data_IF_377721319653
#
_entry.id   IF_377721319653
#
_cell.length_a   1.000
_cell.length_b   1.000
_cell.length_c   1.000
_cell.angle_alpha   90.00
_cell.angle_beta   90.00
_cell.angle_gamma   90.00
#
_symmetry.space_group_name_H-M   'P 1'
#
loop_
_entity.id
_entity.type
_entity.pdbx_description
1 polymer ?
#
# COMPACT_ATOMS: atom_id res chain seq x y z
N UNK A 1 36.74 33.94 21.71
CA UNK A 1 38.02 33.04 21.84
C UNK A 1 37.62 32.06 22.40
N UNK A 2 36.82 31.00 21.71
CA UNK A 2 36.81 29.62 21.91
C UNK A 2 37.72 29.02 22.96
N UNK A 3 37.88 28.55 24.19
CA UNK A 3 38.79 27.94 24.71
C UNK A 3 39.19 26.29 24.40
N UNK A 4 39.99 26.01 24.01
CA UNK A 4 40.40 24.25 23.86
C UNK A 4 40.49 23.60 24.36
N UNK A 5 39.30 23.51 25.67
CA UNK A 5 39.21 22.78 26.91
C UNK A 5 38.71 21.87 26.98
N UNK A 6 37.59 21.28 25.94
CA UNK A 6 36.62 19.99 26.00
C UNK A 6 36.96 18.75 25.34
N UNK A 7 38.62 18.32 24.91
CA UNK A 7 38.97 17.32 24.08
C UNK A 7 38.99 16.39 25.27
N UNK A 8 37.99 16.32 25.63
CA UNK A 8 37.99 14.62 26.57
C UNK A 8 36.62 14.21 27.24
N UNK A 9 35.81 14.40 26.09
CA UNK A 9 34.32 13.99 26.19
C UNK A 9 34.84 12.23 26.08
N UNK A 10 34.77 11.81 26.94
CA UNK A 10 34.16 10.27 27.02
C UNK A 10 33.78 10.09 26.13
N UNK A 11 34.09 8.63 24.52
CA UNK A 11 33.45 8.62 23.88
C UNK A 11 31.72 8.54 24.00
N UNK A 12 30.72 9.63 23.94
CA UNK A 12 29.45 9.56 23.46
C UNK A 12 28.48 8.36 23.07
N UNK A 13 27.46 8.05 24.18
CA UNK A 13 26.93 7.29 23.65
C UNK A 13 26.46 7.03 22.19
N UNK A 14 25.45 5.61 21.93
CA UNK A 14 25.24 5.77 20.52
C UNK A 14 23.85 6.45 20.32
N UNK A 15 23.76 7.53 19.46
CA UNK A 15 22.58 8.13 18.52
C UNK A 15 21.61 7.45 18.11
N UNK A 16 20.41 7.62 18.84
CA UNK A 16 19.35 7.12 17.77
C UNK A 16 18.50 8.05 17.59
N UNK A 17 17.93 8.46 16.06
CA UNK A 17 17.08 9.33 15.67
C UNK A 17 15.91 8.85 14.82
N UNK A 18 14.51 9.51 15.24
CA UNK A 18 13.51 9.16 14.47
C UNK A 18 13.02 9.75 14.19
N UNK A 19 12.75 9.93 12.56
CA UNK A 19 12.27 11.08 12.32
C UNK A 19 10.50 10.68 11.43
N UNK A 20 9.28 11.49 11.30
CA UNK A 20 8.37 10.66 11.05
C UNK A 20 7.06 11.77 10.99
N UNK A 21 6.39 11.67 10.47
CA UNK A 21 4.65 12.40 9.95
C UNK A 21 3.68 11.95 11.08
N UNK A 22 3.43 13.50 11.87
CA UNK A 22 2.97 13.69 13.75
C UNK A 22 1.65 11.92 13.37
N UNK A 23 0.97 11.62 12.02
CA UNK A 23 -0.60 11.02 12.14
C UNK A 23 0.04 10.02 11.09
N UNK A 24 1.42 9.65 10.85
CA UNK A 24 1.35 8.11 10.38
C UNK A 24 2.01 6.72 11.13
N UNK A 25 1.19 5.97 10.40
CA UNK A 25 1.57 4.90 11.46
C UNK A 25 2.55 4.35 11.66
N UNK A 26 3.63 4.27 10.22
CA UNK A 26 4.76 3.37 10.45
C UNK A 26 5.62 4.21 11.28
N UNK A 27 5.47 5.98 11.17
CA UNK A 27 6.53 6.85 11.84
C UNK A 27 6.22 6.20 13.23
N UNK A 28 4.85 5.92 14.23
CA UNK A 28 4.45 5.63 15.33
C UNK A 28 5.15 4.49 15.68
N UNK A 29 5.48 3.68 14.64
CA UNK A 29 6.00 2.30 15.12
C UNK A 29 7.44 2.16 15.38
N UNK A 30 8.32 3.45 14.87
CA UNK A 30 9.55 3.58 14.99
C UNK A 30 9.70 4.75 16.48
N UNK A 31 8.48 5.65 16.33
CA UNK A 31 8.63 5.73 17.92
C UNK A 31 8.67 5.42 18.80
N UNK A 32 7.92 4.09 18.93
CA UNK A 32 7.62 2.61 20.38
C UNK A 32 9.15 2.00 20.35
N UNK A 33 9.56 1.52 18.71
CA UNK A 33 10.69 0.58 19.08
C UNK A 33 12.14 1.87 19.20
N UNK A 34 12.40 2.98 19.30
CA UNK A 34 12.87 3.99 19.45
C UNK A 34 12.88 3.44 20.84
N UNK A 35 11.79 3.95 21.82
CA UNK A 35 11.68 4.35 23.26
C UNK A 35 11.68 2.87 23.96
N UNK A 36 11.50 1.44 23.64
CA UNK A 36 11.94 0.21 24.07
C UNK A 36 13.62 0.46 23.67
N UNK A 37 13.70 0.43 22.75
CA UNK A 37 15.44 0.80 22.87
C UNK A 37 16.36 1.65 23.54
N UNK A 38 15.60 2.80 24.06
CA UNK A 38 16.40 3.81 24.77
C UNK A 38 16.18 3.30 26.46
N UNK A 39 15.10 2.69 26.72
CA UNK A 39 14.62 1.95 27.80
C UNK A 39 15.37 1.16 28.83
N UNK A 40 15.59 -0.17 27.58
CA UNK A 40 16.62 -1.03 27.46
C UNK A 40 18.35 -0.70 27.46
N UNK A 41 18.63 0.30 26.98
CA UNK A 41 20.41 0.78 26.86
C UNK A 41 20.14 2.49 26.55
N UNK A 42 20.58 2.28 28.63
CA UNK A 42 20.66 3.90 28.75
C UNK A 42 21.35 4.82 28.41
N UNK A 43 22.34 4.29 27.59
CA UNK A 43 23.61 5.30 26.89
C UNK A 43 22.81 5.45 25.52
N UNK A 44 22.17 5.42 25.22
CA UNK A 44 21.50 5.82 23.89
C UNK A 44 20.96 7.04 24.07
N UNK A 45 21.86 8.31 23.40
CA UNK A 45 20.62 9.10 23.41
C UNK A 45 19.89 9.18 22.64
N UNK A 46 18.21 9.29 22.48
CA UNK A 46 17.11 9.10 21.26
C UNK A 46 16.58 10.39 21.46
N UNK A 47 16.38 10.69 19.99
CA UNK A 47 15.98 12.20 19.58
C UNK A 47 14.43 11.53 18.33
N UNK A 48 13.45 12.46 18.64
CA UNK A 48 12.51 12.60 17.93
C UNK A 48 12.56 13.93 16.71
N UNK A 49 11.62 13.54 15.60
CA UNK A 49 11.91 14.85 14.65
C UNK A 49 10.41 14.37 13.89
N UNK A 50 9.26 15.78 14.20
CA UNK A 50 8.12 15.47 13.14
C UNK A 50 8.49 15.83 11.48
N UNK A 51 8.16 15.47 10.88
CA UNK A 51 7.99 15.56 9.06
C UNK A 51 6.97 16.63 9.00
N UNK A 52 7.14 17.63 7.90
CA UNK A 52 6.07 18.45 7.04
C UNK A 52 6.93 18.54 5.81
N UNK A 53 5.65 18.71 4.68
CA UNK A 53 6.60 19.33 3.07
C UNK A 53 5.89 20.48 3.15
N UNK A 54 6.82 21.69 2.61
CA UNK A 54 6.32 22.87 2.10
C UNK A 54 5.62 22.94 0.89
N UNK A 55 4.56 23.89 0.36
CA UNK A 55 3.84 23.35 -0.13
C UNK A 55 3.74 24.97 -1.13
N UNK A 56 3.79 25.24 -2.79
CA UNK A 56 4.03 26.34 -3.25
C UNK A 56 3.91 27.36 -2.91
N UNK A 57 3.57 27.80 -1.70
CA UNK A 57 3.38 29.21 -1.53
C UNK A 57 4.21 29.33 -0.12
N UNK A 58 5.58 28.34 -0.19
CA UNK A 58 6.34 28.15 1.45
C UNK A 58 5.81 27.83 2.49
N UNK A 59 4.35 27.36 2.58
CA UNK A 59 3.63 27.39 3.74
C UNK A 59 3.49 26.03 3.82
N UNK A 60 3.80 25.18 5.79
CA UNK A 60 3.91 24.05 6.19
C UNK A 60 2.18 23.26 5.40
N UNK A 61 2.69 22.31 4.79
CA UNK A 61 1.49 21.11 4.34
C UNK A 61 2.06 19.58 5.04
N UNK A 62 1.15 18.94 5.28
CA UNK A 62 1.16 17.36 5.38
C UNK A 62 0.16 16.91 4.73
N UNK A 63 -0.16 15.37 4.78
CA UNK A 63 -0.56 14.36 3.95
C UNK A 63 -2.12 14.19 4.58
N UNK A 64 -2.33 14.23 5.82
CA UNK A 64 -3.50 14.42 6.53
C UNK A 64 -3.62 16.13 6.89
N UNK A 65 -3.90 16.82 6.09
CA UNK A 65 -4.42 18.27 6.50
C UNK A 65 -3.63 18.69 7.71
N UNK A 66 -4.44 19.84 7.97
CA UNK A 66 -3.85 21.25 9.01
C UNK A 66 -3.91 20.71 10.38
N UNK A 67 -4.40 19.05 11.04
CA UNK A 67 -4.48 18.82 12.13
C UNK A 67 -2.98 18.03 12.03
N UNK A 68 -2.59 17.19 11.43
CA UNK A 68 -1.18 17.06 11.25
C UNK A 68 0.33 17.90 11.31
N UNK A 69 -0.32 19.13 10.61
CA UNK A 69 0.58 20.14 10.65
C UNK A 69 0.59 20.36 11.89
N UNK A 70 -0.30 20.97 12.69
CA UNK A 70 -0.76 21.02 14.32
C UNK A 70 0.21 20.20 15.04
N UNK A 71 -0.52 19.19 14.66
CA UNK A 71 0.66 17.64 15.88
C UNK A 71 2.06 17.98 15.62
N UNK A 72 2.65 18.30 14.20
CA UNK A 72 3.88 18.25 13.80
C UNK A 72 4.51 19.96 14.54
N UNK A 73 3.61 20.47 14.62
CA UNK A 73 4.78 21.97 15.50
C UNK A 73 4.59 21.62 17.22
N UNK A 74 3.37 20.57 17.17
CA UNK A 74 3.40 20.25 18.73
C UNK A 74 4.70 19.96 19.63
N UNK A 75 5.08 18.52 18.49
CA UNK A 75 6.48 18.09 18.85
C UNK A 75 7.28 18.90 18.92
N UNK A 76 7.36 19.49 17.64
CA UNK A 76 8.59 20.34 17.56
C UNK A 76 9.15 21.23 18.82
N UNK A 77 7.86 22.11 19.40
CA UNK A 77 8.08 22.73 20.48
C UNK A 77 7.95 21.54 21.53
N UNK A 78 7.51 21.07 21.82
CA UNK A 78 7.55 19.45 22.78
C UNK A 78 9.49 19.49 22.78
N UNK A 79 9.75 18.80 21.80
CA UNK A 79 11.40 17.90 21.71
C UNK A 79 12.43 19.34 21.89
N UNK A 80 12.18 20.70 21.59
CA UNK A 80 12.81 21.89 22.25
C UNK A 80 12.59 22.27 23.57
N UNK A 81 11.76 22.59 23.82
CA UNK A 81 11.54 23.68 25.30
C UNK A 81 11.45 21.96 26.54
N UNK A 82 10.41 20.94 25.98
CA UNK A 82 9.93 20.58 27.11
C UNK A 82 10.55 19.24 27.13
N UNK A 83 11.89 19.06 26.48
CA UNK A 83 12.63 17.58 26.01
C UNK A 83 12.54 16.52 27.59
N UNK A 84 12.19 16.87 28.97
CA UNK A 84 12.17 15.95 29.69
C UNK A 84 10.78 15.55 29.40
N UNK A 85 9.71 16.41 29.20
CA UNK A 85 8.18 15.72 29.05
C UNK A 85 7.72 14.99 28.19
N UNK A 86 8.85 15.19 26.67
CA UNK A 86 8.28 14.60 25.17
C UNK A 86 7.73 13.30 25.15
N UNK A 87 8.96 12.04 25.88
CA UNK A 87 8.33 10.88 25.83
C UNK A 87 6.95 10.39 26.07
N UNK A 88 6.66 11.01 27.32
CA UNK A 88 5.40 11.06 28.14
C UNK A 88 4.49 11.25 27.14
N UNK A 89 4.02 13.01 26.55
CA UNK A 89 3.33 13.60 25.55
C UNK A 89 3.07 12.48 24.41
N UNK A 90 4.27 11.95 23.80
CA UNK A 90 4.35 11.68 22.67
C UNK A 90 3.53 9.64 23.16
N UNK A 91 3.80 9.17 23.84
CA UNK A 91 3.39 7.62 24.87
C UNK A 91 1.57 7.96 24.46
N UNK A 92 1.70 9.02 25.75
CA UNK A 92 0.06 9.31 25.99
C UNK A 92 -1.02 10.18 24.70
N UNK A 93 -0.40 10.43 23.61
CA UNK A 93 -0.52 11.17 22.31
C UNK A 93 -0.96 9.97 21.48
N UNK A 94 0.14 8.89 21.37
CA UNK A 94 -0.31 7.38 21.30
C UNK A 94 -1.72 6.55 21.44
N UNK A 95 -2.14 7.13 21.91
CA UNK A 95 -3.19 6.41 22.99
C UNK A 95 -4.68 7.25 22.91
N UNK A 96 -4.45 8.36 22.50
CA UNK A 96 -5.68 9.11 22.05
C UNK A 96 -5.68 10.32 21.21
N UNK A 97 -6.10 8.97 19.81
CA UNK A 97 -5.46 9.88 18.23
C UNK A 97 -6.36 10.49 17.81
N UNK A 98 -7.95 11.05 18.50
CA UNK A 98 -8.33 11.68 18.19
C UNK A 98 -7.70 12.94 17.96
N UNK A 99 -8.57 14.28 17.32
CA UNK A 99 -7.60 15.65 17.14
C UNK A 99 -7.73 16.45 18.30
N UNK A 100 -8.71 16.02 19.52
CA UNK A 100 -8.43 17.13 21.06
C UNK A 100 -7.30 16.07 21.37
N UNK A 101 -6.85 14.70 21.40
CA UNK A 101 -6.26 13.88 22.66
C UNK A 101 -4.90 14.62 22.60
N UNK A 102 -4.74 15.70 22.37
CA UNK A 102 -3.21 16.31 22.54
C UNK A 102 -3.06 17.10 23.83
N UNK A 103 -4.56 17.35 24.40
CA UNK A 103 -4.38 17.89 25.13
C UNK A 103 -4.71 16.83 26.63
N UNK A 104 -5.30 15.86 26.38
CA UNK A 104 -4.75 15.09 27.47
C UNK A 104 -3.50 14.51 27.74
N UNK A 105 -2.47 14.10 26.14
CA UNK A 105 -1.36 14.24 26.34
C UNK A 105 -0.58 14.91 27.34
N UNK A 106 -0.96 16.24 26.75
CA UNK A 106 -0.55 17.48 27.69
C UNK A 106 -0.57 17.43 29.14
N UNK A 107 -1.47 17.17 29.54
CA UNK A 107 -2.05 16.60 31.10
C UNK A 107 -1.23 15.88 31.65
N UNK A 108 -1.02 14.35 31.18
CA UNK A 108 -0.70 12.90 31.22
C UNK A 108 1.34 13.51 31.79
N UNK A 109 1.39 14.35 30.83
CA UNK A 109 2.95 14.79 30.35
C UNK A 109 3.60 15.89 31.56
N UNK A 110 2.06 16.43 32.44
CA UNK A 110 2.74 17.46 33.61
C UNK A 110 2.43 18.75 33.00
N UNK A 111 1.73 19.06 31.89
CA UNK A 111 1.95 20.18 31.23
C UNK A 111 0.19 20.69 30.97
N UNK A 112 0.06 22.09 31.18
CA UNK A 112 -1.58 22.69 30.94
C UNK A 112 -1.31 22.95 29.21
N UNK A 113 -2.45 22.60 29.10
CA UNK A 113 -2.75 22.15 27.35
C UNK A 113 -2.40 24.13 26.33
N UNK A 114 -3.18 25.19 27.69
CA UNK A 114 -2.95 26.27 27.36
C UNK A 114 -1.38 27.12 27.32
N UNK A 115 -0.91 26.15 28.08
CA UNK A 115 0.63 26.54 27.65
C UNK A 115 1.30 26.16 26.64
N UNK A 116 0.78 25.09 26.46
CA UNK A 116 1.02 24.25 25.70
C UNK A 116 1.30 25.05 24.19
N UNK A 117 -0.14 25.16 23.97
CA UNK A 117 -0.52 25.56 22.57
C UNK A 117 -0.19 27.01 22.46
N UNK A 118 -0.36 28.35 23.71
CA UNK A 118 0.66 29.33 23.53
C UNK A 118 2.10 29.28 23.28
N UNK A 119 2.68 28.45 23.29
CA UNK A 119 4.15 28.10 23.04
C UNK A 119 4.04 27.59 21.27
N UNK A 120 2.82 26.91 20.92
CA UNK A 120 3.03 26.93 19.49
C UNK A 120 2.73 27.41 18.96
N UNK A 121 1.64 28.59 18.94
CA UNK A 121 0.93 29.93 18.35
C UNK A 121 2.27 31.02 18.16
N UNK A 122 3.01 31.05 19.34
CA UNK A 122 4.45 31.81 19.63
C UNK A 122 5.83 31.83 18.27
N UNK A 123 6.14 30.04 18.34
CA UNK A 123 7.00 29.62 18.23
C UNK A 123 7.57 28.33 17.24
N UNK A 124 6.09 27.75 17.24
CA UNK A 124 6.29 26.53 16.47
C UNK A 124 6.71 26.29 15.14
N UNK A 125 6.11 27.62 14.36
CA UNK A 125 6.80 27.53 12.90
C UNK A 125 8.22 28.17 13.11
N UNK A 126 8.98 28.69 13.24
CA UNK A 126 10.14 29.01 13.31
C UNK A 126 11.22 28.18 14.29
N UNK A 127 10.60 26.67 15.23
CA UNK A 127 11.14 26.06 16.25
C UNK A 127 11.16 24.78 15.31
N UNK A 128 10.01 24.38 14.18
CA UNK A 128 9.92 23.29 13.26
C UNK A 128 10.85 23.50 12.20
N UNK A 129 10.58 24.88 11.38
CA UNK A 129 11.71 25.65 10.54
C UNK A 129 13.06 24.73 10.73
N UNK A 130 13.97 24.69 11.79
CA UNK A 130 15.18 24.35 12.18
C UNK A 130 15.00 23.05 11.99
N UNK A 131 13.88 22.41 12.68
CA UNK A 131 13.51 20.95 12.23
C UNK A 131 13.70 20.27 11.26
N UNK A 132 12.68 21.26 10.14
CA UNK A 132 13.17 20.47 8.58
C UNK A 132 14.12 21.10 7.75
N UNK A 133 15.25 21.78 8.24
CA UNK A 133 16.33 22.27 7.77
C UNK A 133 17.08 21.27 8.25
N UNK A 134 17.65 20.72 9.21
CA UNK A 134 17.88 19.45 10.06
C UNK A 134 17.74 18.03 9.32
N UNK A 135 16.25 17.51 9.40
CA UNK A 135 15.70 16.58 8.46
C UNK A 135 16.55 16.60 6.85
N UNK A 136 16.11 17.66 6.14
CA UNK A 136 16.52 17.88 5.00
C UNK A 136 18.23 18.05 4.55
N UNK A 137 19.27 18.46 5.60
CA UNK A 137 20.50 18.16 5.93
C UNK A 137 20.85 16.66 6.27
N UNK A 138 20.36 16.04 6.51
CA UNK A 138 20.44 14.57 7.25
C UNK A 138 19.63 13.23 5.17
N UNK A 139 19.45 14.31 4.45
CA UNK A 139 18.93 13.18 3.69
C UNK A 139 17.98 12.42 3.77
N UNK A 140 16.85 13.04 4.91
CA UNK A 140 15.36 12.72 5.02
C UNK A 140 13.96 12.96 4.57
N UNK A 141 13.35 12.49 3.60
CA UNK A 141 12.59 13.05 2.87
C UNK A 141 10.52 11.86 3.46
N UNK A 142 11.49 10.93 4.59
CA UNK A 142 9.85 10.17 4.91
C UNK A 142 10.54 9.45 6.25
N UNK A 143 9.22 8.85 6.28
CA UNK A 143 9.75 7.65 8.15
C UNK A 143 10.81 7.30 8.23
N UNK A 144 11.92 7.65 9.14
CA UNK A 144 13.03 6.42 9.24
C UNK A 144 13.62 6.80 10.72
N UNK A 145 14.90 6.15 9.88
CA UNK A 145 15.60 5.70 11.70
C UNK A 145 16.96 5.96 11.13
N UNK A 146 17.54 6.98 11.94
CA UNK A 146 19.02 7.00 11.88
C UNK A 146 19.69 6.71 13.10
N UNK A 147 21.18 5.62 13.22
CA UNK A 147 21.93 5.58 13.95
C UNK A 147 23.30 6.48 13.57
N UNK A 148 23.83 6.96 14.66
CA UNK A 148 25.04 7.87 14.89
C UNK A 148 25.12 8.74 12.97
N UNK A 149 23.75 9.48 12.63
CA UNK A 149 23.36 10.28 11.41
C UNK A 149 23.88 9.52 10.70
N UNK A 150 23.67 8.34 10.35
CA UNK A 150 23.68 7.03 9.08
C UNK A 150 22.28 6.26 9.02
N UNK A 151 21.52 6.44 8.19
CA UNK A 151 20.60 5.37 7.88
C UNK A 151 20.49 4.40 8.24
N UNK A 152 19.41 3.58 9.04
CA UNK A 152 19.45 2.97 9.17
C UNK A 152 18.77 2.24 8.28
N UNK A 153 19.19 0.46 7.85
CA UNK A 153 18.70 -0.04 6.39
C UNK A 153 17.85 -1.07 6.69
N UNK A 154 17.93 -1.20 8.23
CA UNK A 154 17.09 -2.48 8.63
C UNK A 154 15.53 -2.17 8.66
N UNK A 155 14.60 -3.31 8.71
CA UNK A 155 12.91 -3.34 9.30
C UNK A 155 13.05 -2.72 10.91
N UNK A 156 12.14 -2.15 10.65
CA UNK A 156 11.15 -1.63 12.12
C UNK A 156 10.82 -2.35 12.65
N UNK A 157 11.86 -3.41 13.32
CA UNK A 157 11.88 -4.43 14.14
C UNK A 157 12.49 -4.11 15.58
N UNK A 158 12.18 -4.68 16.48
CA UNK A 158 12.54 -3.99 18.18
C UNK A 158 13.92 -5.16 17.70
N UNK A 159 14.39 -6.38 17.92
CA UNK A 159 15.66 -7.06 18.14
C UNK A 159 16.52 -6.23 17.11
N UNK A 160 16.25 -6.15 15.80
CA UNK A 160 17.36 -5.79 14.71
C UNK A 160 17.87 -4.45 15.25
N UNK A 161 16.49 -3.36 15.36
CA UNK A 161 16.74 -2.15 15.49
C UNK A 161 17.91 -2.31 16.77
N UNK A 162 17.37 -2.77 18.36
CA UNK A 162 18.13 -3.00 19.77
C UNK A 162 19.68 -3.17 19.12
N UNK A 163 19.41 -4.53 18.30
CA UNK A 163 21.47 -5.10 17.70
C UNK A 163 22.35 -4.20 17.00
N UNK A 164 21.42 -3.42 16.37
CA UNK A 164 22.38 -2.52 15.53
C UNK A 164 22.49 -1.03 16.71
N UNK A 165 21.71 -0.81 17.31
CA UNK A 165 22.14 0.29 18.41
C UNK A 165 22.83 0.09 19.27
N UNK A 166 22.65 -1.11 19.96
CA UNK A 166 23.65 -2.06 20.94
C UNK A 166 24.81 -1.82 20.69
N UNK A 167 25.24 -2.52 19.24
CA UNK A 167 26.26 -2.62 18.35
C UNK A 167 27.40 -1.42 18.45
N UNK A 168 26.36 -0.52 18.22
CA UNK A 168 27.17 1.31 17.87
C UNK A 168 27.69 1.60 19.76
N UNK A 169 27.27 0.92 20.34
CA UNK A 169 27.67 1.17 21.95
C UNK A 169 29.17 0.64 22.34
N UNK A 170 30.06 1.77 23.57
CA UNK A 170 31.37 0.91 23.73
C UNK A 170 30.68 -0.45 24.38
N UNK A 171 32.08 -1.54 24.29
CA UNK A 171 31.83 -2.81 24.84
C UNK A 171 30.82 -2.74 25.49
N UNK A 172 32.02 -2.34 26.63
CA UNK A 172 31.28 -2.27 28.68
C UNK A 172 29.89 -1.24 28.58
N UNK A 173 29.05 -0.93 27.55
CA UNK A 173 28.22 -0.46 27.77
C UNK A 173 26.51 -0.89 26.87
N UNK A 174 27.45 -2.45 25.98
CA UNK A 174 26.51 -3.14 25.46
C UNK A 174 25.60 -3.88 26.41
N UNK A 175 24.41 -4.10 26.08
CA UNK A 175 23.55 -4.98 26.89
C UNK A 175 23.43 -6.60 26.12
N UNK A 176 23.72 -7.46 27.57
CA UNK A 176 23.11 -8.58 26.78
C UNK A 176 22.41 -9.19 26.10
N UNK A 177 22.86 -9.73 25.24
CA UNK A 177 21.41 -10.87 24.12
C UNK A 177 21.37 -12.08 24.33
N UNK A 178 20.32 -12.50 25.03
CA UNK A 178 20.74 -13.98 25.26
C UNK A 178 20.31 -14.57 23.85
N UNK A 179 21.16 -15.50 23.38
CA UNK A 179 21.23 -16.44 22.32
C UNK A 179 19.66 -17.24 21.90
N UNK A 180 18.35 -16.78 21.22
CA UNK A 180 18.10 -17.77 21.30
C UNK A 180 17.89 -19.19 21.44
N UNK A 181 17.49 -19.99 21.97
CA UNK A 181 17.42 -21.48 22.03
C UNK A 181 17.31 -21.46 20.66
N UNK A 182 18.29 -22.31 20.23
CA UNK A 182 17.86 -23.11 18.56
C UNK A 182 16.66 -23.58 18.57
N UNK A 183 16.04 -23.04 17.36
CA UNK A 183 14.49 -23.19 17.49
C UNK A 183 14.66 -24.42 17.36
N UNK A 184 12.96 -25.07 17.42
CA UNK A 184 12.12 -26.42 17.21
C UNK A 184 12.72 -26.43 15.50
N UNK A 185 13.52 -27.14 15.01
CA UNK A 185 14.21 -27.09 13.37
C UNK A 185 14.94 -26.33 13.10
N UNK A 186 15.75 -26.14 13.60
CA UNK A 186 17.50 -25.58 13.85
C UNK A 186 18.20 -26.70 12.72
N UNK A 187 17.85 -26.94 11.41
CA UNK A 187 18.48 -27.09 10.53
C UNK A 187 19.38 -25.88 10.63
N UNK A 188 21.02 -26.10 10.48
CA UNK A 188 21.63 -24.73 9.86
C UNK A 188 21.23 -24.35 8.91
N UNK A 189 21.12 -22.88 9.45
CA UNK A 189 20.64 -21.73 7.92
C UNK A 189 21.75 -22.01 7.27
N UNK A 190 21.18 -22.56 6.17
CA UNK A 190 21.57 -22.73 4.56
C UNK A 190 21.74 -21.31 4.05
N UNK A 191 22.81 -21.26 3.82
CA UNK A 191 22.70 -20.17 2.71
C UNK A 191 21.31 -19.19 2.20
N UNK A 192 21.63 -18.23 2.40
CA UNK A 192 20.30 -17.00 2.01
C UNK A 192 19.83 -17.40 0.39
N UNK A 193 18.87 -18.22 0.21
CA UNK A 193 18.44 -18.01 -1.37
C UNK A 193 18.76 -16.70 -2.26
N UNK A 194 18.82 -16.86 -3.10
CA UNK A 194 19.05 -15.61 -3.96
C UNK A 194 17.85 -14.80 -4.38
N UNK A 195 17.58 -13.78 -4.45
CA UNK A 195 16.48 -13.10 -4.50
C UNK A 195 16.43 -12.07 -5.13
N UNK A 196 15.66 -11.59 -6.06
CA UNK A 196 15.59 -10.69 -7.25
C UNK A 196 14.24 -10.28 -7.56
N UNK A 197 14.34 -8.82 -7.47
CA UNK A 197 13.44 -8.18 -7.67
C UNK A 197 12.89 -7.46 -9.03
N UNK A 198 12.37 -7.84 -9.90
CA UNK A 198 12.12 -7.22 -11.44
C UNK A 198 11.22 -6.05 -11.71
N UNK A 199 12.22 -4.96 -11.97
CA UNK A 199 11.17 -3.85 -12.14
C UNK A 199 11.04 -3.16 -13.59
N UNK A 200 10.24 -1.80 -14.06
CA UNK A 200 9.96 -1.77 -15.21
C UNK A 200 9.60 -0.37 -14.94
N UNK A 201 9.61 0.87 -15.89
CA UNK A 201 9.95 2.25 -15.78
C UNK A 201 8.75 2.28 -14.98
N UNK A 202 8.56 3.32 -14.07
CA UNK A 202 7.13 3.93 -13.75
C UNK A 202 6.82 2.83 -12.42
N UNK A 203 7.36 1.48 -12.43
CA UNK A 203 6.78 0.60 -10.94
C UNK A 203 7.92 0.56 -10.48
N UNK A 204 7.43 0.90 -9.20
CA UNK A 204 7.91 1.16 -7.49
C UNK A 204 8.22 -0.63 -7.11
N UNK A 205 9.74 -0.90 -6.38
CA UNK A 205 9.35 -1.82 -5.37
C UNK A 205 8.60 -1.63 -4.41
N UNK A 206 8.26 -2.99 -3.53
CA UNK A 206 7.43 -3.10 -2.24
C UNK A 206 8.46 -3.09 -1.12
N UNK A 207 8.98 -2.26 -0.77
CA UNK A 207 9.76 -2.60 0.88
C UNK A 207 9.46 -3.34 2.08
N UNK A 208 8.27 -3.50 2.12
CA UNK A 208 7.31 -3.83 3.04
C UNK A 208 7.27 -5.79 2.96
N UNK A 209 7.21 -6.05 1.61
CA UNK A 209 7.29 -7.30 0.93
C UNK A 209 9.04 -8.14 0.88
N UNK A 210 9.97 -7.22 0.55
CA UNK A 210 11.16 -7.52 0.85
C UNK A 210 11.90 -7.79 2.09
N UNK A 211 10.93 -6.58 2.74
CA UNK A 211 10.98 -7.15 4.64
C UNK A 211 10.41 -8.17 5.04
N UNK A 212 9.41 -9.00 4.33
CA UNK A 212 8.61 -9.94 5.08
C UNK A 212 9.61 -11.00 4.34
N UNK A 213 9.93 -11.13 3.01
CA UNK A 213 11.05 -11.99 2.91
C UNK A 213 12.09 -12.61 3.75
N UNK A 214 12.94 -11.17 3.98
CA UNK A 214 13.77 -11.12 5.52
C UNK A 214 13.41 -11.57 6.41
N UNK A 215 12.06 -12.04 6.71
CA UNK A 215 11.55 -12.87 8.27
C UNK A 215 11.78 -14.12 7.86
N UNK A 216 11.45 -14.45 6.59
CA UNK A 216 12.21 -15.99 6.22
C UNK A 216 13.50 -16.41 6.59
N UNK A 217 14.02 -15.22 5.35
CA UNK A 217 15.03 -16.11 5.08
C UNK A 217 16.24 -15.45 5.90
N UNK A 218 16.08 -14.38 6.68
CA UNK A 218 17.36 -13.71 7.54
C UNK A 218 18.68 -12.96 6.32
N UNK A 219 19.02 -11.92 6.72
CA UNK A 219 20.06 -11.22 5.60
C UNK A 219 19.82 -11.70 4.33
N UNK A 220 18.68 -11.96 3.55
CA UNK A 220 18.47 -11.70 2.41
C UNK A 220 18.94 -10.19 1.46
N UNK A 221 19.50 -10.08 0.77
CA UNK A 221 19.12 -9.02 0.19
C UNK A 221 19.05 -8.98 -1.29
N UNK A 222 18.02 -8.08 -1.71
CA UNK A 222 17.01 -8.14 -3.24
C UNK A 222 18.03 -7.54 -3.87
N UNK A 223 18.61 -8.50 -5.19
CA UNK A 223 19.13 -7.94 -6.41
C UNK A 223 17.93 -7.19 -7.46
N UNK A 224 17.68 -5.97 -7.59
CA UNK A 224 16.97 -5.53 -8.68
C UNK A 224 17.63 -5.88 -10.17
N UNK A 225 16.53 -6.10 -10.66
CA UNK A 225 16.67 -6.29 -12.21
C UNK A 225 15.72 -5.58 -12.69
N UNK A 226 16.22 -4.44 -14.35
CA UNK A 226 15.48 -3.70 -15.20
C UNK A 226 14.67 -4.96 -15.91
N UNK A 227 13.53 -4.57 -16.33
CA UNK A 227 12.51 -5.65 -17.27
C UNK A 227 13.51 -5.74 -18.48
N UNK A 228 14.14 -4.83 -19.03
CA UNK A 228 14.43 -4.57 -19.99
C UNK A 228 15.98 -5.15 -20.47
N UNK A 229 16.54 -5.61 -19.04
CA UNK A 229 17.78 -6.12 -19.34
C UNK A 229 18.24 -7.47 -20.27
N UNK A 230 19.32 -7.58 -20.44
CA UNK A 230 19.58 -8.62 -21.26
C UNK A 230 19.55 -9.74 -20.04
N UNK A 231 20.14 -9.60 -18.93
CA UNK A 231 20.29 -10.70 -17.86
C UNK A 231 18.91 -10.99 -17.51
N UNK A 232 17.79 -10.60 -17.16
CA UNK A 232 16.34 -10.54 -17.56
C UNK A 232 15.87 -11.32 -18.41
N UNK A 233 16.29 -11.07 -19.88
CA UNK A 233 15.53 -11.86 -20.85
C UNK A 233 16.68 -13.51 -20.74
N UNK A 234 17.80 -13.30 -20.30
CA UNK A 234 18.15 -14.98 -20.24
C UNK A 234 17.84 -15.61 -19.58
N UNK A 235 17.40 -15.24 -18.10
CA UNK A 235 17.37 -15.62 -17.24
C UNK A 235 15.63 -16.22 -17.05
N UNK A 236 14.63 -14.99 -17.19
CA UNK A 236 13.37 -14.94 -17.09
C UNK A 236 12.83 -14.52 -18.48
N UNK A 237 12.54 -15.22 -19.40
CA UNK A 237 12.18 -14.91 -20.70
C UNK A 237 10.82 -14.45 -20.71
N UNK A 238 9.65 -15.45 -19.57
CA UNK A 238 8.47 -15.71 -19.54
C UNK A 238 7.64 -14.80 -18.41
N UNK A 239 8.93 -13.90 -17.81
CA UNK A 239 8.07 -13.45 -17.42
C UNK A 239 6.91 -12.01 -17.72
N UNK A 240 6.14 -11.92 -17.37
CA UNK A 240 4.70 -11.24 -18.08
C UNK A 240 4.20 -9.74 -17.02
N UNK A 241 4.87 -10.26 -15.87
CA UNK A 241 4.08 -8.66 -14.80
C UNK A 241 5.00 -8.38 -14.29
N UNK A 242 5.00 -7.09 -13.59
CA UNK A 242 6.21 -6.31 -12.90
C UNK A 242 5.19 -5.68 -11.97
N UNK A 243 5.85 -5.18 -10.62
CA UNK A 243 6.95 -5.89 -10.12
C UNK A 243 6.60 -7.38 -9.77
N UNK A 244 7.92 -8.20 -10.07
CA UNK A 244 8.26 -9.72 -9.67
C UNK A 244 9.18 -9.61 -8.65
N UNK A 245 8.77 -10.82 -7.40
CA UNK A 245 9.64 -10.99 -6.58
C UNK A 245 10.05 -12.60 -6.99
N UNK A 246 11.46 -12.60 -7.06
CA UNK A 246 12.06 -14.16 -7.86
C UNK A 246 12.72 -14.20 -6.65
N UNK A 247 12.36 -15.84 -5.82
CA UNK A 247 13.35 -16.17 -4.48
C UNK A 247 14.06 -17.56 -5.41
N UNK A 248 15.19 -17.89 -5.00
CA UNK A 248 15.65 -19.18 -5.62
C UNK A 248 14.98 -20.41 -5.11
N UNK A 249 14.44 -21.40 -5.36
CA UNK A 249 14.06 -22.63 -5.50
C UNK A 249 14.97 -23.34 -4.41
N UNK A 250 15.08 -23.63 -3.36
CA UNK A 250 15.66 -24.28 -2.26
C UNK A 250 14.56 -25.45 -1.37
N UNK A 251 15.26 -26.59 -1.20
CA UNK A 251 14.32 -26.99 -0.33
C UNK A 251 14.11 -26.43 0.99
N UNK A 252 15.42 -25.13 1.63
CA UNK A 252 14.87 -24.52 2.80
C UNK A 252 14.15 -23.40 2.44
N UNK A 253 14.15 -22.94 1.40
CA UNK A 253 12.81 -21.75 0.97
C UNK A 253 11.05 -23.01 0.99
N UNK A 254 11.39 -23.72 0.09
CA UNK A 254 10.41 -24.72 0.60
C UNK A 254 9.75 -25.02 1.78
N UNK A 255 10.57 -25.17 2.86
CA UNK A 255 10.10 -25.61 4.14
C UNK A 255 9.28 -24.96 4.27
N UNK A 256 10.27 -23.35 4.26
CA UNK A 256 9.89 -22.12 4.76
C UNK A 256 8.21 -21.41 4.19
N UNK A 257 8.50 -21.97 3.34
CA UNK A 257 7.17 -20.82 2.26
C UNK A 257 6.05 -22.32 2.40
N UNK A 258 6.49 -23.28 2.98
CA UNK A 258 5.04 -24.50 2.64
C UNK A 258 3.73 -23.95 2.74
N UNK A 259 3.63 -23.12 3.72
CA UNK A 259 2.04 -22.33 3.87
C UNK A 259 1.59 -21.82 2.46
N UNK A 260 2.47 -21.02 2.17
CA UNK A 260 2.29 -20.00 0.80
C UNK A 260 2.15 -20.64 -0.65
N UNK A 261 3.32 -21.84 -0.29
CA UNK A 261 3.53 -22.76 -1.76
C UNK A 261 1.81 -23.74 -1.56
N UNK A 262 1.18 -24.19 -0.63
CA UNK A 262 -0.23 -24.81 -0.49
C UNK A 262 -1.30 -23.87 -1.04
N UNK A 263 -1.31 -22.35 -0.34
CA UNK A 263 -1.44 -21.70 -0.86
C UNK A 263 -1.89 -21.31 -2.24
N UNK A 264 -0.83 -21.80 -3.23
CA UNK A 264 -0.85 -21.40 -4.99
C UNK A 264 -0.12 -19.82 -5.23
N UNK A 265 0.50 -18.81 -3.87
CA UNK A 265 1.11 -18.09 -3.82
C UNK A 265 1.64 -17.62 -5.12
N UNK A 266 3.35 -18.38 -4.84
CA UNK A 266 4.28 -18.08 -5.90
C UNK A 266 3.81 -19.17 -7.27
N UNK A 267 4.43 -18.46 -8.00
CA UNK A 267 4.76 -19.36 -9.79
C UNK A 267 5.74 -20.05 -9.80
N UNK A 268 6.08 -21.08 -9.66
CA UNK A 268 7.22 -22.04 -10.15
C UNK A 268 7.63 -21.96 -11.64
N UNK A 269 8.86 -21.30 -11.80
CA UNK A 269 9.50 -21.33 -12.78
C UNK A 269 11.18 -21.42 -12.85
N UNK A 270 11.52 -22.47 -13.20
CA UNK A 270 13.09 -22.73 -13.62
C UNK A 270 14.32 -23.00 -11.99
N UNK A 271 13.89 -23.10 -11.67
CA UNK A 271 14.13 -23.56 -10.02
C UNK A 271 14.16 -21.95 -9.20
N UNK A 272 13.13 -20.99 -9.68
CA UNK A 272 12.20 -20.03 -8.63
C UNK A 272 11.14 -19.84 -8.58
N UNK A 273 10.75 -19.57 -7.43
CA UNK A 273 9.47 -19.40 -6.99
C UNK A 273 9.22 -18.09 -7.05
N UNK A 274 8.32 -17.36 -7.90
CA UNK A 274 7.61 -16.00 -8.31
C UNK A 274 6.41 -15.68 -7.81
N UNK A 275 6.72 -14.48 -7.32
CA UNK A 275 5.38 -13.76 -6.41
C UNK A 275 5.37 -12.26 -7.29
N UNK A 276 4.39 -12.71 -8.09
CA UNK A 276 3.77 -11.21 -8.41
C UNK A 276 2.80 -9.91 -7.99
N UNK A 277 2.81 -9.17 -7.39
CA UNK A 277 2.92 -8.64 -6.46
C UNK A 277 1.33 -7.34 -7.28
N UNK A 278 0.69 -8.07 -7.45
CA UNK A 278 -0.67 -7.64 -7.82
C UNK A 278 -1.63 -6.96 -7.27
N UNK A 279 -1.27 -6.25 -5.38
CA UNK A 279 -2.15 -5.97 -4.94
C UNK A 279 -2.07 -4.39 -4.92
N UNK A 280 -1.18 -3.54 -6.12
CA UNK A 280 -0.94 -2.50 -6.87
C UNK A 280 -0.61 -2.65 -7.44
N UNK A 281 -0.13 -0.62 -8.01
CA UNK A 281 0.70 -0.63 -9.49
C UNK A 281 0.98 -1.76 -9.93
N UNK A 282 1.33 -2.07 -10.93
CA UNK A 282 1.71 -2.87 -12.01
C UNK A 282 1.74 -2.82 -13.49
N UNK A 283 3.09 -3.54 -14.04
CA UNK A 283 2.91 -3.10 -15.43
C UNK A 283 3.05 -4.97 -16.32
N UNK A 284 1.91 -5.19 -16.97
CA UNK A 284 1.89 -6.50 -17.79
C UNK A 284 2.86 -6.17 -19.27
N UNK A 285 4.01 -6.27 -18.62
CA UNK A 285 4.75 -5.74 -20.18
C UNK A 285 5.20 -6.51 -21.44
N UNK A 286 4.63 -7.75 -21.28
CA UNK A 286 4.70 -8.78 -22.65
C UNK A 286 3.37 -8.47 -23.14
N UNK A 287 2.64 -8.01 -22.78
CA UNK A 287 1.32 -7.36 -23.48
C UNK A 287 1.15 -6.83 -24.95
N UNK A 288 0.53 -7.31 -25.76
CA UNK A 288 0.48 -6.03 -26.99
C UNK A 288 -0.22 -4.77 -26.43
N UNK A 289 -0.03 -4.05 -26.70
CA UNK A 289 -0.44 -2.33 -26.38
C UNK A 289 -1.89 -2.66 -26.61
N UNK A 290 -2.95 -1.44 -26.35
CA UNK A 290 -4.68 -1.56 -26.61
C UNK A 290 -4.88 -0.07 -26.37
N UNK A 291 -4.18 1.23 -27.62
CA UNK A 291 -4.22 2.24 -27.46
C UNK A 291 -5.44 3.28 -26.95
N UNK A 292 -5.84 3.70 -25.97
CA UNK A 292 -6.73 4.36 -25.77
C UNK A 292 -8.23 3.13 -24.65
N UNK A 293 -7.90 2.21 -24.48
CA UNK A 293 -8.77 1.34 -24.27
C UNK A 293 -8.20 1.09 -22.09
N UNK A 294 -9.32 1.55 -21.48
CA UNK A 294 -9.06 1.50 -19.88
C UNK A 294 -9.96 0.45 -19.82
N UNK A 295 -9.51 -0.97 -19.11
CA UNK A 295 -10.11 -2.16 -18.69
C UNK A 295 -10.91 -1.88 -17.41
N UNK A 296 -11.98 -2.04 -16.62
CA UNK A 296 -12.07 -1.94 -15.64
C UNK A 296 -12.40 -3.27 -15.34
N UNK A 297 -11.37 -3.97 -14.16
CA UNK A 297 -11.99 -5.35 -13.82
C UNK A 297 -12.85 -5.27 -12.53
N UNK A 298 -14.28 -5.26 -12.39
CA UNK A 298 -15.07 -5.35 -10.86
C UNK A 298 -15.70 -6.44 -10.36
N UNK A 299 -16.41 -6.21 -9.26
CA UNK A 299 -17.37 -7.87 -8.45
C UNK A 299 -18.40 -6.73 -8.71
N UNK A 300 -19.51 -6.81 -8.88
CA UNK A 300 -20.85 -6.42 -9.59
C UNK A 300 -21.69 -5.81 -8.08
N UNK A 301 -21.14 -6.55 -7.35
CA UNK A 301 -21.72 -5.98 -5.64
C UNK A 301 -20.87 -5.22 -4.45
N UNK A 302 -19.60 -5.19 -5.23
CA UNK A 302 -18.58 -4.39 -4.62
C UNK A 302 -19.01 -3.15 -4.75
N UNK A 303 -18.92 -2.20 -3.48
CA UNK A 303 -19.33 -0.86 -3.13
C UNK A 303 -18.04 -0.43 -3.39
N UNK A 304 -16.91 -0.69 -3.71
CA UNK A 304 -15.76 0.15 -4.55
C UNK A 304 -15.40 -0.38 -6.27
N UNK A 305 -15.73 -1.35 -6.58
CA UNK A 305 -16.13 -1.63 -7.81
C UNK A 305 -17.36 -0.28 -8.15
N UNK A 306 -18.46 -0.18 -8.06
CA UNK A 306 -19.46 0.47 -7.81
C UNK A 306 -19.18 1.67 -7.88
N UNK A 307 -18.07 2.45 -6.84
CA UNK A 307 -17.50 3.68 -7.15
C UNK A 307 -16.98 4.07 -8.07
N UNK A 308 -16.11 3.24 -8.65
CA UNK A 308 -15.19 3.12 -9.59
C UNK A 308 -16.23 3.39 -10.96
N UNK A 309 -16.85 2.66 -11.03
CA UNK A 309 -17.69 2.38 -12.04
C UNK A 309 -18.76 4.07 -12.33
N UNK A 310 -19.08 4.25 -11.28
CA UNK A 310 -19.92 5.86 -11.50
C UNK A 310 -18.83 6.67 -11.76
N UNK A 311 -17.92 6.65 -11.20
CA UNK A 311 -17.01 7.99 -11.42
C UNK A 311 -16.00 8.02 -12.64
N UNK A 312 -16.07 6.50 -13.33
CA UNK A 312 -15.49 6.72 -14.53
C UNK A 312 -16.31 7.08 -16.00
N UNK A 313 -17.46 6.68 -15.67
CA UNK A 313 -18.74 6.77 -16.34
C UNK A 313 -19.09 8.53 -16.13
N UNK A 314 -18.94 8.87 -15.23
CA UNK A 314 -19.35 10.68 -14.89
C UNK A 314 -18.47 11.33 -15.74
N UNK A 315 -17.17 10.82 -15.44
CA UNK A 315 -15.68 11.40 -16.32
C UNK A 315 -16.43 11.30 -17.72
N UNK A 316 -15.86 10.27 -18.36
CA UNK A 316 -16.54 10.14 -19.65
C UNK A 316 -18.04 10.68 -19.82
N UNK A 317 -18.70 11.48 -19.04
CA UNK A 317 -19.70 12.25 -19.72
C UNK A 317 -19.60 13.45 -20.05
N UNK A 318 -18.95 13.56 -18.94
CA UNK A 318 -17.97 15.23 -18.88
C UNK A 318 -16.93 15.16 -19.85
N UNK A 319 -16.62 14.44 -20.39
CA UNK A 319 -15.03 14.43 -21.22
C UNK A 319 -14.06 14.79 -20.80
N UNK A 320 -13.90 14.24 -19.41
CA UNK A 320 -12.74 14.83 -18.86
C UNK A 320 -11.56 13.37 -18.95
N UNK A 321 -12.07 12.68 -19.70
CA UNK A 321 -10.83 11.16 -19.62
C UNK A 321 -10.24 12.24 -21.06
N UNK A 322 -8.99 10.80 -21.09
CA UNK A 322 -8.07 11.02 -22.23
C UNK A 322 -9.24 11.05 -23.60
N UNK A 323 -8.94 11.56 -24.70
CA UNK A 323 -9.80 11.73 -25.87
C UNK A 323 -9.85 10.68 -26.77
N UNK A 324 -10.62 9.60 -26.93
CA UNK A 324 -10.99 8.25 -27.54
C UNK A 324 -10.89 7.27 -26.27
N UNK A 325 -11.15 7.78 -25.60
CA UNK A 325 -10.90 6.59 -24.24
C UNK A 325 -12.38 5.27 -24.62
N UNK A 326 -11.84 4.17 -24.47
CA UNK A 326 -12.95 3.46 -24.80
C UNK A 326 -13.12 2.72 -23.29
N UNK A 327 -14.01 2.56 -22.21
CA UNK A 327 -14.16 1.75 -21.11
C UNK A 327 -14.71 0.03 -22.05
N UNK A 328 -14.03 -0.31 -21.33
CA UNK A 328 -14.40 -2.02 -20.86
C UNK A 328 -14.44 -2.40 -19.54
N UNK A 329 -15.78 -3.07 -18.78
CA UNK A 329 -16.15 -3.43 -18.12
C UNK A 329 -16.06 -5.18 -18.11
N UNK A 330 -15.59 -5.59 -17.48
CA UNK A 330 -14.85 -6.85 -16.86
C UNK A 330 -15.63 -7.18 -15.17
N UNK A 331 -15.91 -8.73 -15.13
CA UNK A 331 -15.80 -9.02 -13.89
C UNK A 331 -15.12 -10.20 -13.57
N UNK A 332 -14.82 -9.91 -11.85
CA UNK A 332 -13.99 -11.26 -11.19
C UNK A 332 -14.96 -12.22 -10.78
N UNK A 333 -14.45 -13.71 -10.58
CA UNK A 333 -15.42 -14.52 -9.70
C UNK A 333 -14.39 -15.75 -10.47
N UNK A 334 -15.21 -17.18 -10.22
CA UNK A 334 -14.68 -18.23 -10.61
C UNK A 334 -15.74 -19.26 -11.69
N UNK A 335 -15.39 -19.65 -12.60
CA UNK A 335 -16.36 -20.37 -13.52
C UNK A 335 -15.99 -22.07 -13.37
N UNK A 336 -16.64 -22.97 -12.64
CA UNK A 336 -16.20 -24.54 -12.99
C UNK A 336 -17.17 -25.22 -13.88
N UNK A 337 -16.73 -26.13 -14.54
CA UNK A 337 -17.77 -26.96 -15.71
C UNK A 337 -18.42 -28.27 -14.74
N UNK A 338 -19.52 -28.51 -14.39
CA UNK A 338 -20.21 -29.75 -13.94
C UNK A 338 -19.91 -30.79 -14.81
N UNK A 339 -19.67 -32.16 -14.78
CA UNK A 339 -19.92 -33.82 -15.58
C UNK A 339 -20.67 -33.11 -16.81
N UNK A 340 -21.76 -32.83 -16.75
CA UNK A 340 -23.33 -32.56 -17.67
C UNK A 340 -22.48 -31.10 -18.45
N UNK A 341 -21.39 -30.99 -18.22
CA UNK A 341 -20.63 -29.62 -18.87
C UNK A 341 -21.29 -28.25 -18.87
N UNK A 342 -22.11 -28.15 -17.40
CA UNK A 342 -23.29 -26.83 -17.38
C UNK A 342 -22.06 -26.09 -16.27
N UNK A 343 -22.18 -25.30 -16.63
CA UNK A 343 -21.11 -23.41 -15.58
C UNK A 343 -21.94 -23.90 -14.32
N UNK A 344 -21.03 -23.54 -12.99
CA UNK A 344 -21.03 -23.37 -11.89
C UNK A 344 -20.25 -22.09 -11.99
N UNK A 345 -20.94 -21.04 -10.88
CA UNK A 345 -20.08 -19.79 -10.68
C UNK A 345 -19.85 -19.80 -9.19
N UNK A 346 -18.65 -18.91 -8.96
CA UNK A 346 -18.68 -18.39 -7.34
C UNK A 346 -18.24 -16.58 -7.45
N UNK A 347 -19.00 -15.92 -6.57
CA UNK A 347 -18.25 -14.99 -6.80
C UNK A 347 -18.43 -14.27 -4.94
N UNK A 348 -17.66 -12.87 -4.63
CA UNK A 348 -17.82 -12.70 -3.59
C UNK A 348 -18.91 -12.68 -2.50
N UNK A 349 -19.59 -12.09 -3.09
CA UNK A 349 -20.88 -11.64 -2.34
C UNK A 349 -22.24 -12.48 -3.09
N UNK A 350 -21.93 -14.03 -3.34
CA UNK A 350 -22.80 -14.98 -3.39
C UNK A 350 -23.86 -14.77 -4.78
N UNK A 351 -24.70 -15.67 -4.87
CA UNK A 351 -25.27 -15.75 -6.42
C UNK A 351 -25.63 -14.96 -7.05
N UNK A 352 -26.21 -13.39 -5.91
CA UNK A 352 -26.83 -12.56 -6.58
C UNK A 352 -26.11 -11.22 -7.55
N UNK A 353 -25.05 -11.18 -7.13
CA UNK A 353 -23.56 -10.62 -7.68
C UNK A 353 -23.33 -11.47 -9.28
N UNK A 354 -23.15 -12.69 -9.26
CA UNK A 354 -22.38 -12.97 -10.67
C UNK A 354 -23.66 -13.47 -11.52
N UNK A 355 -25.29 -13.34 -10.55
CA UNK A 355 -26.15 -13.67 -12.13
C UNK A 355 -26.44 -11.24 -12.43
N UNK A 356 -26.06 -10.77 -11.48
CA UNK A 356 -26.01 -9.71 -12.21
C UNK A 356 -24.81 -9.42 -12.96
N UNK A 357 -23.96 -9.97 -12.70
CA UNK A 357 -22.71 -9.69 -14.06
C UNK A 357 -23.06 -10.61 -15.04
N UNK A 358 -23.87 -11.31 -15.17
CA UNK A 358 -24.36 -11.80 -16.50
C UNK A 358 -25.08 -11.01 -17.19
N UNK A 359 -26.35 -10.36 -16.58
CA UNK A 359 -27.43 -9.32 -17.28
C UNK A 359 -26.79 -8.15 -18.00
N UNK A 360 -25.36 -7.39 -16.74
CA UNK A 360 -24.37 -6.26 -17.38
C UNK A 360 -23.73 -6.81 -18.61
N UNK A 361 -23.56 -7.94 -18.79
CA UNK A 361 -23.15 -8.43 -20.15
C UNK A 361 -23.50 -8.35 -21.17
N UNK A 362 -24.61 -8.98 -21.05
CA UNK A 362 -26.18 -9.54 -21.89
C UNK A 362 -26.25 -8.05 -22.43
N UNK A 363 -26.73 -6.99 -21.50
CA UNK A 363 -26.82 -5.39 -21.43
C UNK A 363 -25.97 -4.64 -22.30
N UNK A 364 -24.03 -5.16 -22.19
CA UNK A 364 -23.37 -4.52 -22.85
C UNK A 364 -23.52 -4.84 -23.89
N UNK A 365 -23.68 -6.73 -24.76
CA UNK A 365 -23.69 -7.01 -25.90
C UNK A 365 -25.04 -6.58 -26.85
N UNK A 366 -26.14 -6.43 -25.94
CA UNK A 366 -26.96 -6.14 -27.12
C UNK A 366 -27.83 -4.80 -26.51
N UNK A 367 -27.31 -3.97 -25.66
CA UNK A 367 -27.79 -2.95 -25.78
C UNK A 367 -26.86 -2.08 -25.04
N UNK A 368 -25.86 -2.19 -25.92
CA UNK A 368 -24.75 -0.95 -25.71
C UNK A 368 -24.69 0.66 -25.32
N UNK A 369 -26.17 0.85 -25.75
CA UNK A 369 -26.22 2.58 -25.77
C UNK A 369 -27.03 2.53 -24.08
N UNK A 370 -27.84 1.82 -23.81
CA UNK A 370 -28.40 0.86 -22.59
C UNK A 370 -27.41 0.71 -21.43
N UNK A 371 -25.91 0.65 -21.96
CA UNK A 371 -25.66 -0.32 -20.64
C UNK A 371 -25.00 0.74 -19.56
N UNK A 372 -24.64 1.77 -20.09
CA UNK A 372 -24.05 3.19 -19.08
C UNK A 372 -25.15 3.38 -18.18
N UNK A 373 -26.55 3.90 -18.82
CA UNK A 373 -27.81 4.26 -18.08
C UNK A 373 -28.17 2.99 -17.13
N UNK A 374 -27.96 1.72 -17.43
CA UNK A 374 -28.74 0.76 -16.34
C UNK A 374 -27.72 0.64 -15.23
N UNK A 375 -26.41 0.86 -15.29
CA UNK A 375 -25.68 0.70 -14.77
C UNK A 375 -25.38 1.41 -13.54
N UNK A 376 -25.73 3.17 -14.06
CA UNK A 376 -25.95 3.76 -13.32
C UNK A 376 -26.79 3.81 -12.07
N UNK A 377 -27.96 3.33 -12.58
CA UNK A 377 -29.37 3.14 -12.23
C UNK A 377 -29.11 2.13 -11.00
N UNK A 378 -28.76 1.08 -11.44
CA UNK A 378 -28.05 -0.11 -10.77
C UNK A 378 -27.35 0.13 -9.66
N UNK A 379 -26.57 0.84 -9.82
CA UNK A 379 -25.32 1.07 -9.14
C UNK A 379 -26.06 2.12 -7.84
N UNK A 380 -27.50 2.58 -7.70
CA UNK A 380 -27.68 3.25 -6.36
C UNK A 380 -28.28 2.07 -5.66
N UNK A 381 -28.45 0.39 -6.04
CA UNK A 381 -29.15 -0.15 -4.75
C UNK A 381 -28.30 -1.37 -5.47
N UNK A 382 -26.84 -1.27 -5.39
CA UNK A 382 -26.20 -2.51 -6.13
C UNK A 382 -26.29 -4.07 -4.58
N UNK A 383 -26.46 -4.16 -4.47
CA UNK A 383 -26.93 -5.37 -2.79
C UNK A 383 -27.90 -5.56 -3.46
N UNK A 384 -29.33 -5.32 -4.31
CA UNK A 384 -30.58 -5.78 -4.56
C UNK A 384 -30.62 -6.81 -5.65
N UNK A 385 -31.27 -7.81 -5.54
CA UNK A 385 -31.84 -8.91 -6.43
C UNK A 385 -32.92 -7.92 -7.45
N UNK A 386 -33.58 -6.81 -6.79
CA UNK A 386 -34.63 -6.35 -8.06
C UNK A 386 -34.09 -5.45 -8.78
N UNK A 387 -33.09 -5.91 -10.02
CA UNK A 387 -32.83 -4.98 -11.45
C UNK A 387 -33.63 -4.42 -12.34
N UNK A 388 -34.99 -5.10 -12.51
CA UNK A 388 -35.97 -4.57 -13.03
C UNK A 388 -36.63 -2.89 -13.17
N UNK A 389 -36.41 -2.28 -11.60
CA UNK A 389 -36.39 -1.03 -12.06
C UNK A 389 -35.72 -0.17 -12.47
N UNK A 390 -34.25 -0.87 -12.48
CA UNK A 390 -32.94 0.06 -12.92
C UNK A 390 -33.10 -0.06 -14.74
N UNK A 391 -33.71 -1.62 -15.08
CA UNK A 391 -33.40 -1.62 -16.33
C UNK A 391 -34.78 -1.00 -16.43
N UNK A 392 -35.51 -1.09 -16.00
CA UNK A 392 -37.08 0.19 -16.85
C UNK A 392 -36.21 1.54 -16.69
N UNK A 393 -35.90 2.51 -15.78
CA UNK A 393 -35.27 3.56 -15.88
C UNK A 393 -34.39 3.56 -16.76
N UNK A 394 -33.42 2.91 -17.57
CA UNK A 394 -32.91 3.25 -18.13
C UNK A 394 -33.32 2.86 -19.84
N UNK A 395 -34.20 2.22 -19.59
CA UNK A 395 -35.20 1.74 -20.80
C UNK A 395 -35.07 0.64 -21.74
N UNK A 396 -34.95 -0.27 -20.20
CA UNK A 396 -34.67 -1.48 -20.61
C UNK A 396 -36.42 -2.49 -20.50
N UNK A 397 -37.53 -1.84 -20.88
CA UNK A 397 -38.58 -2.49 -20.40
C UNK A 397 -39.14 -3.11 -21.58
N UNK A 398 -40.27 -3.73 -21.76
CA UNK A 398 -40.95 -4.85 -22.45
C UNK A 398 -40.21 -5.62 -23.33
N UNK A 399 -40.05 -5.22 -24.17
CA UNK A 399 -39.05 -6.41 -25.94
C UNK A 399 -37.68 -6.51 -25.30
N UNK A 400 -37.34 -5.09 -24.46
CA UNK A 400 -35.86 -4.83 -23.67
C UNK A 400 -35.87 -5.96 -23.15
N UNK A 401 -36.02 -5.43 -21.94
CA UNK A 401 -35.64 -6.34 -20.81
C UNK A 401 -36.57 -7.99 -20.94
N UNK A 402 -37.00 -8.52 -21.68
CA UNK A 402 -37.82 -9.75 -22.32
C UNK A 402 -36.65 -10.21 -22.90
N UNK A 403 -35.61 -9.59 -23.59
CA UNK A 403 -34.87 -9.74 -24.14
C UNK A 403 -33.48 -10.28 -23.35
N UNK A 404 -33.45 -9.53 -22.33
CA UNK A 404 -32.49 -9.63 -21.17
C UNK A 404 -32.23 -11.20 -20.75
N UNK A 405 -33.51 -11.39 -20.46
CA UNK A 405 -33.92 -12.31 -19.48
C UNK A 405 -34.17 -13.77 -20.11
N UNK A 406 -34.34 -13.35 -22.10
CA UNK A 406 -33.99 -14.94 -22.68
C UNK A 406 -32.67 -15.04 -23.09
N UNK A 407 -31.90 -14.34 -22.94
CA UNK A 407 -30.43 -14.72 -23.27
C UNK A 407 -29.48 -14.70 -21.45
N UNK A 408 -30.48 -14.87 -20.70
CA UNK A 408 -29.40 -14.84 -19.52
C UNK A 408 -28.29 -16.25 -19.50
N UNK A 409 -29.17 -17.43 -19.72
CA UNK A 409 -28.23 -18.47 -20.58
C UNK A 409 -27.44 -18.71 -21.49
N UNK A 410 -27.37 -17.92 -22.28
CA UNK A 410 -26.45 -17.52 -22.93
C UNK A 410 -25.26 -16.86 -22.75
N UNK A 411 -25.88 -16.06 -21.52
CA UNK A 411 -24.55 -14.86 -20.60
C UNK A 411 -23.92 -15.40 -20.08
N UNK A 412 -24.24 -16.96 -19.50
CA UNK A 412 -23.55 -17.04 -18.40
C UNK A 412 -22.34 -17.80 -19.26
N UNK A 413 -22.13 -18.33 -20.56
CA UNK A 413 -21.03 -18.66 -21.60
C UNK A 413 -20.03 -17.02 -21.26
N UNK A 414 -20.73 -16.04 -21.36
CA UNK A 414 -19.62 -14.74 -21.57
C UNK A 414 -19.29 -14.12 -20.20
N UNK A 415 -20.07 -14.73 -18.83
CA UNK A 415 -19.40 -14.55 -17.79
C UNK A 415 -18.15 -15.60 -17.50
N UNK A 416 -17.83 -16.48 -18.02
CA UNK A 416 -17.10 -17.72 -17.80
C UNK A 416 -15.95 -17.07 -18.47
N UNK A 417 -15.82 -16.69 -19.59
CA UNK A 417 -15.34 -15.73 -20.41
C UNK A 417 -14.32 -14.40 -19.86
N UNK A 418 -15.28 -13.94 -19.40
CA UNK A 418 -14.86 -12.33 -18.26
C UNK A 418 -13.84 -13.19 -16.74
N UNK A 419 -14.70 -14.50 -16.71
CA UNK A 419 -13.60 -15.04 -15.58
C UNK A 419 -12.41 -15.52 -15.74
N UNK A 420 -12.50 -16.26 -16.91
CA UNK A 420 -11.03 -16.53 -17.50
C UNK A 420 -10.09 -15.28 -17.67
N UNK A 421 -10.35 -14.76 -18.38
CA UNK A 421 -9.45 -13.33 -18.94
C UNK A 421 -9.11 -12.66 -17.23
N UNK A 422 -9.73 -12.50 -16.44
CA UNK A 422 -9.60 -12.06 -15.03
C UNK A 422 -8.57 -12.86 -14.25
N UNK A 423 -8.88 -14.52 -14.18
CA UNK A 423 -7.88 -15.58 -13.54
C UNK A 423 -6.33 -15.36 -14.91
N UNK A 424 -6.67 -15.29 -15.88
CA UNK A 424 -5.49 -15.27 -16.34
C UNK A 424 -4.44 -14.37 -16.40
N UNK A 425 -5.03 -12.81 -15.84
CA UNK A 425 -4.49 -11.86 -15.92
C UNK A 425 -3.89 -12.05 -14.10
N UNK A 426 -4.80 -13.07 -13.47
CA UNK A 426 -4.36 -13.12 -12.02
C UNK A 426 -5.10 -11.82 -11.23
N UNK A 427 -5.87 -11.36 -12.05
CA UNK A 427 -6.92 -10.25 -11.32
C UNK A 427 -7.71 -10.78 -10.07
N UNK A 428 -7.78 -10.55 -8.78
CA UNK A 428 -8.52 -11.01 -8.24
C UNK A 428 -9.62 -9.69 -7.12
N UNK A 429 -8.70 -8.78 -7.47
CA UNK A 429 -9.17 -7.27 -6.71
C UNK A 429 -9.87 -6.12 -7.44
N UNK A 430 -11.21 -5.92 -6.68
CA UNK A 430 -12.08 -4.93 -7.12
C UNK A 430 -12.06 -3.95 -6.61
N UNK A 431 -12.43 -2.29 -7.06
CA UNK A 431 -11.64 -2.26 -8.64
C UNK A 431 -9.85 -2.24 -8.98
N UNK A 432 -10.15 -3.22 -10.02
CA UNK A 432 -8.58 -2.78 -10.49
C UNK A 432 -8.94 -2.90 -11.97
N UNK A 433 -7.51 -1.70 -12.21
CA UNK A 433 -7.92 -1.03 -14.11
C UNK A 433 -6.47 -1.69 -14.52
N UNK A 434 -6.66 -1.71 -15.91
CA UNK A 434 -5.89 -2.25 -16.97
C UNK A 434 -5.69 -1.05 -18.37
N UNK A 435 -4.82 -0.36 -18.07
CA UNK A 435 -5.01 0.64 -19.41
C UNK A 435 -3.77 0.65 -19.91
N UNK A 436 -4.20 0.56 -21.72
CA UNK A 436 -3.98 0.28 -22.43
C UNK A 436 -2.97 -1.20 -23.00
N UNK A 437 -3.75 -1.67 -22.51
CA UNK A 437 -3.79 -3.27 -22.26
C UNK A 437 -2.13 -4.10 -21.54
N UNK A 438 -1.41 -2.83 -20.72
CA UNK A 438 0.28 -3.17 -20.10
C UNK A 438 0.03 -2.72 -18.70
N UNK A 439 -0.88 -0.78 -18.34
CA UNK A 439 -0.36 -0.81 -17.04
C UNK A 439 -1.95 -0.96 -16.04
N UNK A 440 -1.18 -2.16 -15.22
CA UNK A 440 -1.96 -2.11 -13.86
C UNK A 440 -2.36 -1.24 -12.98
N UNK A 441 -3.63 -1.38 -12.37
CA UNK A 441 -3.51 -0.65 -10.97
C UNK A 441 -4.55 -1.04 -10.03
N UNK A 442 -4.67 -0.98 -8.78
CA UNK A 442 -5.57 -1.55 -7.91
C UNK A 442 -6.27 -0.38 -7.34
N UNK A 443 -7.62 0.30 -7.25
CA UNK A 443 -7.73 1.17 -6.91
C UNK A 443 -8.62 2.04 -7.06
N UNK A 444 -8.87 3.16 -7.48
CA UNK A 444 -9.19 4.92 -7.81
C UNK A 444 -8.12 5.63 -7.33
N UNK A 445 -7.63 5.30 -6.54
CA UNK A 445 -6.58 6.39 -5.98
C UNK A 445 -5.19 6.09 -7.02
N UNK A 446 -5.05 4.83 -7.01
CA UNK A 446 -4.12 4.57 -8.59
C UNK A 446 -4.47 5.36 -9.86
N UNK A 447 -5.47 4.62 -10.39
CA UNK A 447 -6.01 5.81 -11.51
C UNK A 447 -5.71 6.92 -11.45
N UNK A 448 -6.32 7.95 -10.56
CA UNK A 448 -5.95 9.19 -10.61
C UNK A 448 -4.60 9.75 -10.79
N UNK A 449 -3.87 9.33 -10.56
CA UNK A 449 -2.10 9.05 -10.89
C UNK A 449 -1.73 8.72 -12.33
N UNK A 450 -2.63 8.46 -13.18
CA UNK A 450 -2.31 7.98 -14.68
C UNK A 450 -2.77 9.62 -15.14
N UNK A 451 -1.55 10.08 -15.99
CA UNK A 451 -2.01 11.34 -16.85
C UNK A 451 -3.31 11.28 -17.58
N UNK A 452 -4.24 12.23 -17.37
CA UNK A 452 -5.55 12.46 -18.07
C UNK A 452 -6.63 11.73 -17.41
N UNK A 453 -6.46 10.94 -15.90
CA UNK A 453 -7.31 10.28 -15.30
C UNK A 453 -7.55 11.40 -13.77
N UNK A 454 -6.94 12.40 -13.66
CA UNK A 454 -6.88 12.90 -12.55
C UNK A 454 -8.09 13.55 -12.08
N UNK A 455 -9.46 13.91 -13.28
CA UNK A 455 -10.50 14.24 -12.52
C UNK A 455 -11.34 13.23 -12.50
N UNK A 456 -11.12 11.68 -12.11
CA UNK A 456 -12.11 10.53 -11.88
C UNK A 456 -11.52 10.56 -10.67
N UNK A 457 -11.54 11.22 -9.45
CA UNK A 457 -11.33 11.79 -8.49
C UNK A 457 -12.12 13.07 -7.75
N UNK A 458 -13.58 12.93 -6.71
CA UNK A 458 -13.90 13.82 -6.15
C UNK A 458 -14.69 13.42 -4.32
N UNK A 459 -14.40 11.97 -4.37
CA UNK A 459 -14.98 11.82 -3.55
C UNK A 459 -14.89 10.00 -2.70
N UNK A 460 -14.18 9.81 -3.67
CA UNK A 460 -13.37 8.04 -3.30
C UNK A 460 -12.37 8.09 -2.22
N UNK A 461 -12.65 6.52 -1.41
CA UNK A 461 -11.69 6.16 -0.15
C UNK A 461 -10.37 6.58 -0.82
N UNK A 462 -9.47 6.69 0.18
CA UNK A 462 -7.95 6.44 -0.27
C UNK A 462 -7.38 5.12 -0.83
N UNK A 463 -6.39 5.47 -1.08
CA UNK A 463 -5.33 4.21 -2.21
C UNK A 463 -5.70 2.90 -1.00
N UNK A 464 -6.04 1.62 -1.85
CA UNK A 464 -5.75 0.41 -1.02
C UNK A 464 -7.45 0.18 -0.69
N UNK A 465 -8.91 1.60 -0.99
CA UNK A 465 -10.37 0.41 -0.68
C UNK A 465 -10.64 -0.36 -1.94
N UNK A 466 -10.06 -1.75 -1.50
CA UNK A 466 -10.86 -2.42 -2.66
C UNK A 466 -11.70 -4.11 -1.95
N UNK A 467 -12.18 -4.64 -2.51
CA UNK A 467 -12.62 -6.27 -2.26
C UNK A 467 -11.84 -7.23 -3.17
N UNK A 468 -11.31 -8.13 -1.90
CA UNK A 468 -10.56 -9.57 -2.50
C UNK A 468 -10.93 -10.62 -2.58
N UNK A 469 -10.63 -11.09 -3.89
CA UNK A 469 -11.67 -13.22 -3.13
C UNK A 469 -10.79 -14.00 -3.15
#
# INVERSE_FOLDING_TARGET
MCSAADAKAGKAGAKLEVFFESMDSAGWQWFFLGDAVKKRLPAVEFKVYPLLAKNAGGGWEAKRGEAEVAESLRMAVMAKVYPDKLFAYLNARSLSPWADGWRDAAIFAGLAPEELEKKVSADGRKIFGGVYEYSRASGVTGAAALINGKPYDGGARLLTLFEAVNNELPKEKRAFLPQPPPGPGGTAAGPAPKFRVVLSSGVEKNDALIGVFGRYFGSIKAVTLDYDSPERVKEFPELDFVPAYLLEDTPAARTKLQSELKAGIFVERKGWLVYYDKQRKGLYAANKPEPGVLKLFVMAQCPFGVLAENAVIEAMNKKLLPAGTKLDIHYIGDADKTPEGKYTFRSLHGTPEWEESVRQLVIAGKFPDKFFPYLLERNKDYTSTRWEEAAARAGLDGAAGSAVTAAFEEGKALLAEDFKLAGSLGITTSPSFLWEGRSFMVGMGELAKVPGFEHVSSSAPASGAACAK
#
